data_IF_582317815559
#
_entry.id   IF_582317815559
#
_cell.length_a   1.000
_cell.length_b   1.000
_cell.length_c   1.000
_cell.angle_alpha   90.00
_cell.angle_beta   90.00
_cell.angle_gamma   90.00
#
_symmetry.space_group_name_H-M   'P 1'
#
loop_
_entity.id
_entity.type
_entity.pdbx_description
1 polymer ?
#
# COMPACT_ATOMS: atom_id res chain seq x y z
N UNK A 1 1.40 2.80 30.34
CA UNK A 1 2.25 3.99 30.11
C UNK A 1 1.71 3.99 28.47
N UNK A 2 1.15 4.59 28.21
CA UNK A 2 0.51 4.84 26.91
C UNK A 2 1.90 5.60 25.95
N UNK A 3 2.34 5.21 25.48
CA UNK A 3 3.50 5.99 24.44
C UNK A 3 2.96 7.21 23.72
N UNK A 4 3.40 8.56 23.59
CA UNK A 4 3.19 9.28 23.07
C UNK A 4 2.73 9.14 21.56
N UNK A 5 1.67 9.74 21.08
CA UNK A 5 1.14 9.51 19.54
C UNK A 5 2.21 9.93 18.63
N UNK A 6 2.92 9.52 18.38
CA UNK A 6 4.04 9.78 17.40
C UNK A 6 3.33 9.67 16.25
N UNK A 7 2.78 10.95 15.05
CA UNK A 7 2.74 10.47 13.76
C UNK A 7 3.99 9.62 13.18
N UNK A 8 3.54 8.59 11.89
CA UNK A 8 3.89 7.71 11.34
C UNK A 8 5.26 8.56 10.87
N UNK A 9 6.34 7.97 10.64
CA UNK A 9 7.30 8.53 9.65
C UNK A 9 7.95 7.50 9.13
N UNK A 10 8.79 8.06 7.95
CA UNK A 10 9.26 7.54 6.80
C UNK A 10 10.72 6.23 7.35
N UNK A 11 10.95 6.42 8.75
CA UNK A 11 11.99 5.97 9.08
C UNK A 11 11.64 5.21 10.29
N UNK A 12 10.49 4.90 10.54
CA UNK A 12 9.85 3.76 10.78
C UNK A 12 9.50 2.41 10.27
N UNK A 13 9.48 3.26 9.01
CA UNK A 13 9.39 1.26 8.06
C UNK A 13 10.46 0.97 7.68
N UNK A 14 11.54 1.90 7.73
CA UNK A 14 12.70 0.97 7.41
C UNK A 14 13.43 0.26 8.52
N UNK A 15 12.76 -0.04 9.72
CA UNK A 15 13.08 -1.22 10.24
C UNK A 15 12.39 -3.01 10.47
N UNK A 16 11.31 -2.40 9.13
CA UNK A 16 11.08 -3.70 8.49
C UNK A 16 11.75 -4.26 7.52
N UNK A 17 12.23 -5.62 8.07
CA UNK A 17 13.06 -6.22 6.90
C UNK A 17 12.28 -7.62 6.97
N UNK A 18 12.22 -8.44 5.83
CA UNK A 18 11.24 -9.40 6.09
C UNK A 18 9.88 -9.34 6.76
N UNK A 19 8.72 -10.54 6.90
CA UNK A 19 8.40 -10.56 7.68
C UNK A 19 7.81 -11.70 8.05
N UNK A 20 7.48 -12.39 9.22
CA UNK A 20 7.23 -13.44 9.33
C UNK A 20 5.69 -13.93 9.33
N UNK A 21 5.07 -13.08 9.43
CA UNK A 21 3.69 -13.27 10.04
C UNK A 21 2.68 -12.25 8.80
N UNK A 22 2.06 -12.85 7.97
CA UNK A 22 1.12 -12.67 7.06
C UNK A 22 -0.50 -12.30 7.64
N UNK A 23 -0.92 -10.88 7.53
CA UNK A 23 -2.10 -10.62 7.84
C UNK A 23 -3.11 -10.85 6.93
N UNK A 24 -4.58 -11.59 7.17
CA UNK A 24 -5.43 -11.93 6.21
C UNK A 24 -6.55 -11.26 6.22
N UNK A 25 -6.69 -10.03 4.44
CA UNK A 25 -7.60 -8.95 4.49
C UNK A 25 -9.02 -9.37 4.75
N UNK A 26 -9.96 -8.85 5.51
CA UNK A 26 -11.21 -9.47 5.93
C UNK A 26 -12.02 -9.19 4.45
N UNK A 27 -12.39 -10.02 3.52
CA UNK A 27 -13.44 -9.96 2.09
C UNK A 27 -12.33 -10.04 0.91
N UNK A 28 -11.13 -9.86 1.08
CA UNK A 28 -10.64 -9.82 -0.13
C UNK A 28 -9.67 -11.20 0.05
N UNK A 29 -8.98 -11.89 -1.04
CA UNK A 29 -8.02 -12.83 -0.74
C UNK A 29 -6.87 -12.04 -1.17
N UNK A 30 -6.53 -11.17 -0.18
CA UNK A 30 -5.43 -10.16 -0.03
C UNK A 30 -4.79 -10.81 0.92
N UNK A 31 -3.33 -11.04 1.48
CA UNK A 31 -2.72 -10.71 2.48
C UNK A 31 -1.75 -9.92 2.55
N UNK A 32 -0.80 -9.46 3.95
CA UNK A 32 0.01 -8.08 4.01
C UNK A 32 0.68 -8.64 5.20
N UNK A 33 1.97 -7.59 5.28
CA UNK A 33 3.05 -7.91 6.11
C UNK A 33 2.94 -7.41 7.25
N UNK A 34 3.79 -7.72 8.23
CA UNK A 34 3.92 -6.71 9.85
C UNK A 34 3.99 -5.21 9.23
N UNK A 35 4.99 -4.54 8.14
CA UNK A 35 5.27 -3.66 7.80
C UNK A 35 4.04 -2.28 7.47
N UNK A 36 3.12 -3.21 6.88
CA UNK A 36 1.84 -3.13 5.99
C UNK A 36 0.87 -2.69 6.87
N UNK A 37 0.95 -3.78 8.37
CA UNK A 37 -0.19 -3.63 9.30
C UNK A 37 0.02 -2.48 9.83
N UNK A 38 1.33 -2.12 9.90
CA UNK A 38 1.54 -0.98 10.82
C UNK A 38 1.58 0.30 10.56
N UNK A 39 1.74 0.39 9.24
CA UNK A 39 1.22 1.13 8.57
C UNK A 39 -0.49 1.81 8.46
N UNK A 40 -0.69 1.09 8.27
CA UNK A 40 -2.37 1.06 8.61
C UNK A 40 -2.98 1.46 10.25
N UNK A 41 -2.27 0.87 10.96
CA UNK A 41 -2.88 1.02 11.87
C UNK A 41 -1.69 2.57 12.77
N UNK A 42 -0.92 2.53 12.54
CA UNK A 42 -0.16 4.02 12.20
C UNK A 42 -0.77 5.61 11.73
N UNK A 43 -0.77 4.83 10.49
CA UNK A 43 -1.94 6.12 9.35
C UNK A 43 -3.17 5.71 9.25
N UNK A 44 -3.50 5.50 10.24
CA UNK A 44 -5.01 5.10 10.12
C UNK A 44 -5.56 4.85 8.70
N UNK A 45 -4.57 3.70 7.64
CA UNK A 45 -4.83 3.50 6.25
C UNK A 45 -5.13 2.20 5.88
N UNK A 46 -6.18 1.82 6.56
CA UNK A 46 -6.85 0.42 6.34
C UNK A 46 -7.60 0.73 5.05
N UNK A 47 -7.83 1.60 4.65
CA UNK A 47 -8.49 2.00 3.45
C UNK A 47 -7.72 2.07 2.18
N UNK A 48 -5.79 2.48 2.49
CA UNK A 48 -5.31 1.70 1.36
C UNK A 48 -5.21 0.19 1.20
N UNK A 49 -5.30 -0.68 1.78
CA UNK A 49 -5.52 -1.86 1.79
C UNK A 49 -6.59 -2.12 1.07
N UNK A 50 -7.76 -1.69 1.61
CA UNK A 50 -9.17 -1.77 1.14
C UNK A 50 -9.18 -1.36 -0.68
N UNK A 51 -8.85 -0.27 -1.07
CA UNK A 51 -8.57 0.50 -2.40
C UNK A 51 -7.79 -0.87 -3.22
N UNK A 52 -6.37 -0.47 -2.71
CA UNK A 52 -5.59 -1.96 -3.11
C UNK A 52 -6.11 -3.32 -3.77
N UNK A 53 -6.82 -4.07 -2.94
CA UNK A 53 -7.58 -5.04 -2.97
C UNK A 53 -8.72 -4.90 -3.70
N UNK A 54 -9.20 -4.09 -3.85
CA UNK A 54 -11.27 -3.57 -4.80
C UNK A 54 -9.53 -3.95 -5.97
N UNK A 55 -9.02 -3.20 -6.55
CA UNK A 55 -8.17 -3.59 -8.00
C UNK A 55 -7.83 -4.62 -8.62
N UNK A 56 -7.85 -5.54 -7.55
CA UNK A 56 -7.30 -6.85 -7.88
C UNK A 56 -8.36 -7.77 -8.71
N UNK A 57 -9.49 -7.34 -8.55
CA UNK A 57 -10.57 -7.42 -9.57
C UNK A 57 -10.83 -6.93 -10.95
N UNK A 58 -10.25 -5.69 -11.01
CA UNK A 58 -10.48 -4.84 -12.16
C UNK A 58 -9.60 -5.89 -13.73
N UNK A 59 -10.64 -5.97 -14.44
CA UNK A 59 -9.44 -6.12 -15.71
C UNK A 59 -8.34 -5.96 -15.82
N UNK A 60 -8.13 -4.26 -15.68
CA UNK A 60 -6.38 -3.77 -15.89
C UNK A 60 -6.27 -4.49 -15.68
N UNK A 61 -6.15 -4.94 -14.08
CA UNK A 61 -4.99 -5.63 -13.26
C UNK A 61 -5.11 -7.18 -13.52
N UNK A 62 -6.30 -7.88 -13.62
CA UNK A 62 -6.43 -9.16 -13.73
C UNK A 62 -5.89 -9.81 -14.98
N UNK A 63 -6.27 -9.30 -15.76
CA UNK A 63 -5.76 -9.87 -17.03
C UNK A 63 -4.65 -9.48 -17.98
N UNK A 64 -3.94 -8.36 -17.26
CA UNK A 64 -2.38 -7.89 -17.44
C UNK A 64 -1.29 -9.02 -17.07
N UNK A 65 -0.51 -9.56 -18.26
CA UNK A 65 0.65 -10.66 -17.49
C UNK A 65 1.54 -10.44 -16.98
N UNK A 66 1.87 -8.78 -16.55
CA UNK A 66 2.80 -7.85 -15.79
C UNK A 66 2.71 -7.93 -14.70
N UNK A 67 1.20 -7.10 -14.55
CA UNK A 67 0.64 -7.22 -13.11
C UNK A 67 0.07 -8.30 -12.25
N UNK A 68 0.29 -10.06 -12.90
CA UNK A 68 0.31 -10.94 -12.29
C UNK A 68 1.52 -11.21 -11.60
N UNK A 69 2.44 -10.70 -12.14
CA UNK A 69 3.85 -11.19 -11.24
C UNK A 69 4.00 -10.48 -10.58
N UNK A 70 4.30 -8.80 -10.31
CA UNK A 70 4.52 -8.05 -9.46
C UNK A 70 3.93 -6.88 -10.03
N UNK A 71 3.15 -6.04 -8.64
CA UNK A 71 2.48 -4.70 -9.34
C UNK A 71 3.42 -3.87 -7.96
N UNK A 72 3.60 -2.52 -8.50
CA UNK A 72 4.48 -1.40 -7.66
C UNK A 72 3.42 -0.29 -7.53
N UNK A 73 3.18 -0.16 -6.27
CA UNK A 73 1.37 0.60 -5.99
C UNK A 73 2.33 2.19 -4.99
N UNK A 74 2.26 3.27 -5.81
CA UNK A 74 2.55 4.51 -4.52
C UNK A 74 1.32 5.32 -4.53
N UNK A 75 1.33 5.46 -3.38
CA UNK A 75 0.53 6.79 -2.89
C UNK A 75 0.94 7.70 -2.60
N UNK A 76 0.27 9.13 -3.01
CA UNK A 76 1.27 9.98 -3.23
C UNK A 76 0.25 11.36 -2.45
N UNK A 77 0.41 12.06 -1.79
CA UNK A 77 -0.68 12.83 -0.88
C UNK A 77 -0.01 14.28 -1.26
N UNK A 78 -0.69 14.83 -1.70
CA UNK A 78 -0.52 16.13 -1.67
C UNK A 78 -0.68 17.53 -0.59
N UNK A 79 -0.53 18.78 -0.93
CA UNK A 79 -0.44 19.61 0.39
C UNK A 79 -1.90 20.08 0.50
N UNK A 80 -2.76 19.88 -0.73
CA UNK A 80 -4.24 20.18 -0.32
C UNK A 80 -4.79 19.05 0.27
N UNK A 81 -3.92 17.78 0.80
CA UNK A 81 -4.76 16.35 1.14
C UNK A 81 -5.38 15.68 0.24
N UNK A 82 -5.96 16.18 -0.99
CA UNK A 82 -5.93 15.17 -1.86
C UNK A 82 -4.54 14.07 -2.01
N UNK A 83 -5.00 13.13 -2.82
CA UNK A 83 -4.36 11.91 -3.05
C UNK A 83 -4.57 10.88 -4.17
N UNK A 84 -3.37 10.87 -4.81
CA UNK A 84 -3.06 9.92 -5.99
C UNK A 84 -2.32 8.64 -5.49
N UNK A 85 -3.22 7.30 -6.02
CA UNK A 85 -2.66 5.98 -6.15
C UNK A 85 -2.59 5.53 -7.03
N UNK A 86 -1.69 5.17 -7.60
CA UNK A 86 -1.12 4.66 -8.91
C UNK A 86 -0.71 3.27 -8.81
N UNK A 87 -1.08 2.42 -9.83
CA UNK A 87 -0.46 1.44 -9.82
C UNK A 87 0.82 1.00 -11.42
N UNK A 88 1.98 0.78 -11.20
CA UNK A 88 2.85 0.82 -12.19
C UNK A 88 3.02 -0.44 -12.33
N UNK A 89 3.42 -0.96 -14.00
CA UNK A 89 3.75 -2.43 -14.23
C UNK A 89 5.63 -2.64 -13.98
N UNK A 90 6.15 -1.67 -14.30
CA UNK A 90 7.36 -1.51 -14.14
C UNK A 90 7.92 0.38 -14.06
N UNK A 91 8.78 1.01 -13.54
CA UNK A 91 9.49 1.91 -13.55
C UNK A 91 8.52 2.66 -14.66
N UNK A 92 8.36 4.19 -14.26
CA UNK A 92 7.28 4.85 -15.20
C UNK A 92 5.88 3.95 -16.49
N UNK A 93 5.89 2.87 -16.07
CA UNK A 93 4.45 2.00 -17.06
C UNK A 93 3.36 2.18 -16.01
N UNK A 94 2.57 3.21 -16.15
CA UNK A 94 1.43 3.19 -15.14
C UNK A 94 -0.06 2.48 -15.97
N UNK A 95 -0.36 1.26 -14.94
CA UNK A 95 -1.49 0.61 -15.34
C UNK A 95 -2.95 1.17 -14.94
N UNK A 96 -2.74 1.43 -13.66
CA UNK A 96 -3.91 2.37 -13.25
C UNK A 96 -3.61 3.45 -12.63
N UNK A 97 -4.90 4.26 -12.01
CA UNK A 97 -4.23 5.56 -11.01
C UNK A 97 -6.19 5.78 -10.67
N UNK A 98 -6.12 5.87 -9.21
CA UNK A 98 -6.82 6.01 -8.75
C UNK A 98 -6.98 7.62 -7.94
N UNK A 99 -7.80 8.51 -8.11
CA UNK A 99 -7.69 9.91 -7.56
C UNK A 99 -8.40 9.71 -6.07
N UNK A 100 -7.83 10.35 -5.17
CA UNK A 100 -8.45 10.08 -4.35
C UNK A 100 -8.90 11.92 -3.33
N UNK A 101 -9.97 12.31 -3.51
CA UNK A 101 -10.50 13.59 -3.19
C UNK A 101 -9.87 14.11 -1.34
N UNK A 102 -9.84 12.60 -0.72
CA UNK A 102 -8.79 13.51 0.29
C UNK A 102 -8.50 12.39 1.40
N UNK A 103 -7.40 12.69 2.10
CA UNK A 103 -6.83 11.54 3.26
C UNK A 103 -6.25 12.38 4.57
N UNK A 104 -6.76 12.00 5.81
CA UNK A 104 -5.58 12.33 6.37
C UNK A 104 -4.35 11.35 7.02
N UNK A 105 -4.15 10.62 5.77
CA UNK A 105 -2.81 9.57 6.06
C UNK A 105 -1.45 10.84 6.13
N UNK A 106 -0.17 10.94 7.23
CA UNK A 106 0.39 11.19 7.44
C UNK A 106 1.62 11.23 6.71
N UNK A 107 1.77 10.56 5.99
CA UNK A 107 3.35 10.81 5.10
C UNK A 107 2.49 11.64 3.60
N UNK A 108 4.15 11.84 2.72
CA UNK A 108 3.49 12.64 1.68
C UNK A 108 3.76 11.32 0.47
N UNK A 109 4.43 10.42 0.98
CA UNK A 109 4.48 9.29 -0.22
C UNK A 109 4.50 8.05 0.38
N UNK A 110 3.98 6.93 0.16
CA UNK A 110 4.04 5.51 0.52
C UNK A 110 4.34 4.85 -1.06
N UNK A 111 5.36 3.66 -0.83
CA UNK A 111 5.32 2.91 -1.87
C UNK A 111 5.11 1.30 -1.33
N UNK A 112 3.85 0.38 -1.81
CA UNK A 112 3.81 -0.97 -1.42
C UNK A 112 4.42 -1.60 -2.47
N UNK A 113 4.29 -2.84 -2.40
CA UNK A 113 4.82 -4.22 -3.45
C UNK A 113 3.85 -5.38 -3.22
N UNK A 114 2.93 -5.69 -3.93
CA UNK A 114 2.08 -6.62 -4.44
C UNK A 114 2.41 -8.04 -5.49
N UNK A 115 2.65 -8.81 -5.01
CA UNK A 115 2.78 -10.23 -5.20
C UNK A 115 2.11 -11.39 -4.75
N UNK A 116 1.73 -11.84 -5.98
CA UNK A 116 1.49 -13.52 -4.93
C UNK A 116 0.28 -13.43 -3.97
N UNK A 117 -0.41 -12.52 -3.86
CA UNK A 117 -1.95 -12.09 -2.74
C UNK A 117 -1.18 -11.20 -1.53
N UNK A 118 -0.20 -10.90 -1.78
CA UNK A 118 0.39 -10.63 -0.88
C UNK A 118 1.29 -8.98 -1.03
N UNK A 119 0.55 -7.94 0.36
CA UNK A 119 0.82 -6.67 -0.02
C UNK A 119 2.10 -6.16 0.88
N UNK A 120 3.65 -6.11 0.65
CA UNK A 120 4.58 -5.05 1.35
C UNK A 120 5.28 -3.91 1.24
N UNK A 121 6.13 -4.01 2.31
CA UNK A 121 6.94 -2.71 2.39
C UNK A 121 8.29 -2.82 1.27
N UNK A 122 8.76 -2.03 0.46
CA UNK A 122 10.15 -2.24 -0.37
C UNK A 122 11.10 -3.40 0.37
N UNK A 123 10.97 -2.45 1.96
CA UNK A 123 12.21 -2.91 2.44
C UNK A 123 12.13 -4.41 2.85
N UNK A 124 10.66 -5.47 2.38
CA UNK A 124 10.24 -6.35 3.01
C UNK A 124 10.49 -7.24 1.85
N UNK A 125 11.06 -7.03 0.45
CA UNK A 125 10.64 -7.86 -0.89
C UNK A 125 12.46 -8.13 -0.28
#
# INVERSE_FOLDING_TARGET
>A
MTQPNTPLTEGDLAQFIGSETLYQHPGFNVRYTEGVRYVAERGGAYWLIDAIASWQSDPRIRDDQMLQGIQFWTLTVNSDRSARLVCERDQGDVAVTQEIPFTDFPLQSLKLYYQQGVLFLPSEY
#
